data_IF_511040160334
#
_entry.id   IF_511040160334
#
_cell.length_a   1.000
_cell.length_b   1.000
_cell.length_c   1.000
_cell.angle_alpha   90.00
_cell.angle_beta   90.00
_cell.angle_gamma   90.00
#
_symmetry.space_group_name_H-M   'P 1'
#
loop_
_entity.id
_entity.type
_entity.pdbx_description
1 polymer ?
#
# COMPACT_ATOMS: atom_id res chain seq x y z
N UNK A 1 1.56 25.48 -50.09
CA UNK A 1 2.03 24.12 -50.42
C UNK A 1 2.37 22.78 -49.08
N UNK A 2 1.20 21.81 -49.81
CA UNK A 2 1.07 20.60 -48.49
C UNK A 2 1.87 19.65 -49.11
N UNK A 3 2.77 19.20 -47.87
CA UNK A 3 3.16 17.64 -47.87
C UNK A 3 2.47 17.06 -47.11
N UNK A 4 2.35 15.63 -48.08
CA UNK A 4 1.72 14.92 -47.69
C UNK A 4 2.71 13.80 -46.78
N UNK A 5 2.92 12.98 -45.79
CA UNK A 5 3.57 11.94 -45.63
C UNK A 5 3.14 10.71 -46.02
N UNK A 6 3.39 9.98 -46.29
CA UNK A 6 2.63 8.58 -46.58
C UNK A 6 2.92 7.78 -45.37
N UNK A 7 1.85 7.22 -45.10
CA UNK A 7 1.88 5.95 -44.18
C UNK A 7 2.57 4.54 -44.93
N UNK A 8 3.35 3.71 -44.19
CA UNK A 8 3.76 2.77 -44.57
C UNK A 8 4.05 1.79 -42.98
N UNK A 9 3.28 1.39 -42.90
CA UNK A 9 3.26 -0.02 -42.59
C UNK A 9 4.94 -0.96 -42.18
N UNK A 10 4.73 -2.07 -40.99
CA UNK A 10 4.74 -3.07 -41.00
C UNK A 10 4.42 -3.54 -39.73
N UNK A 11 2.60 -4.56 -39.66
CA UNK A 11 2.58 -5.63 -38.70
C UNK A 11 3.67 -6.28 -38.67
N UNK A 12 4.22 -6.64 -37.18
CA UNK A 12 5.29 -7.74 -37.10
C UNK A 12 3.87 -8.66 -36.29
N UNK A 13 3.21 -9.90 -36.38
CA UNK A 13 2.68 -10.60 -36.19
C UNK A 13 3.73 -11.63 -35.24
N UNK A 14 4.08 -11.36 -34.32
CA UNK A 14 5.03 -12.55 -33.52
C UNK A 14 3.60 -13.89 -32.51
N UNK A 15 3.31 -14.44 -33.30
CA UNK A 15 2.68 -15.28 -32.43
C UNK A 15 3.50 -16.28 -31.83
N UNK A 16 3.78 -15.58 -30.78
CA UNK A 16 4.97 -17.23 -29.47
C UNK A 16 3.38 -17.88 -28.93
N UNK A 17 3.49 -18.57 -29.67
CA UNK A 17 3.05 -20.67 -29.19
C UNK A 17 3.76 -20.64 -27.86
N UNK A 18 2.65 -20.73 -26.47
CA UNK A 18 3.26 -21.14 -25.62
C UNK A 18 3.22 -22.77 -25.39
N UNK A 19 4.12 -23.65 -25.65
CA UNK A 19 3.70 -24.62 -25.72
C UNK A 19 4.28 -25.34 -24.06
N UNK A 20 2.57 -25.61 -23.48
CA UNK A 20 2.31 -26.26 -22.60
C UNK A 20 2.99 -27.59 -22.49
N UNK A 21 3.97 -27.98 -21.47
CA UNK A 21 4.57 -29.02 -21.73
C UNK A 21 3.43 -29.71 -20.06
N UNK A 22 2.58 -30.78 -20.48
CA UNK A 22 1.85 -31.80 -19.31
C UNK A 22 3.27 -32.61 -19.07
N UNK A 23 3.34 -32.53 -17.92
CA UNK A 23 4.30 -33.25 -17.02
C UNK A 23 3.47 -34.49 -16.58
N UNK A 24 3.37 -35.18 -17.26
CA UNK A 24 2.56 -37.14 -17.21
C UNK A 24 3.42 -37.25 -15.56
N UNK A 25 2.67 -37.66 -14.36
CA UNK A 25 3.10 -37.82 -13.43
C UNK A 25 3.29 -39.22 -13.37
N UNK A 26 4.18 -39.99 -13.09
CA UNK A 26 4.43 -41.26 -12.46
C UNK A 26 3.82 -41.79 -11.71
N UNK A 27 3.10 -42.23 -11.14
CA UNK A 27 2.42 -42.64 -10.67
C UNK A 27 2.75 -44.40 -10.22
N UNK A 28 3.88 -44.20 -9.07
CA UNK A 28 4.95 -45.30 -8.79
C UNK A 28 3.71 -46.17 -7.68
N UNK A 29 3.10 -47.10 -8.15
CA UNK A 29 2.51 -48.29 -6.80
C UNK A 29 3.14 -48.53 -6.37
N UNK A 30 3.40 -47.82 -4.94
CA UNK A 30 3.99 -48.84 -3.55
C UNK A 30 2.57 -49.57 -3.20
N UNK A 31 3.34 -50.78 -2.74
CA UNK A 31 2.38 -51.52 -1.98
C UNK A 31 2.34 -51.19 -0.30
N UNK A 32 0.61 -51.37 -0.01
CA UNK A 32 0.21 -50.76 1.21
C UNK A 32 0.79 -51.15 2.59
N UNK A 33 1.21 -50.03 3.03
CA UNK A 33 1.95 -50.58 4.48
C UNK A 33 0.62 -50.58 5.37
N UNK A 34 1.12 -51.12 6.43
CA UNK A 34 -0.17 -52.01 7.77
C UNK A 34 -0.27 -50.55 8.43
N UNK A 35 -1.90 -50.36 8.04
CA UNK A 35 -2.77 -49.56 9.28
C UNK A 35 -1.73 -49.32 10.87
N UNK A 36 -1.09 -48.26 11.22
CA UNK A 36 -0.90 -48.13 13.00
C UNK A 36 -1.96 -47.38 12.84
N UNK A 37 -3.07 -47.58 13.77
CA UNK A 37 -3.74 -46.86 14.46
C UNK A 37 -2.97 -46.01 16.13
N UNK A 38 -2.49 -45.40 16.03
CA UNK A 38 -2.37 -44.79 17.23
C UNK A 38 -2.19 -43.41 16.99
N UNK A 39 -2.02 -42.28 17.59
CA UNK A 39 -1.46 -40.76 18.01
C UNK A 39 -2.31 -39.98 16.93
N UNK A 40 -3.21 -39.07 17.13
CA UNK A 40 -3.96 -38.29 16.99
C UNK A 40 -3.50 -37.13 17.45
N UNK A 41 -2.06 -36.82 17.15
CA UNK A 41 -1.61 -35.51 17.52
C UNK A 41 -1.88 -34.30 16.06
N UNK A 42 -2.86 -33.61 16.38
CA UNK A 42 -3.58 -32.66 15.61
C UNK A 42 -2.63 -31.16 16.87
N UNK A 43 -1.39 -31.36 16.77
CA UNK A 43 -0.49 -30.49 16.64
C UNK A 43 -1.08 -29.19 15.40
N UNK A 44 -2.52 -28.12 15.71
CA UNK A 44 -2.80 -27.43 15.26
C UNK A 44 -1.25 -25.99 14.80
N UNK A 45 -0.50 -26.57 14.23
CA UNK A 45 0.39 -25.54 13.85
C UNK A 45 -0.38 -24.16 13.03
N UNK A 46 -0.28 -23.74 13.68
CA UNK A 46 -1.34 -22.33 13.67
C UNK A 46 -0.49 -21.84 11.63
N UNK A 47 -1.32 -22.10 11.05
CA UNK A 47 -0.72 -22.10 9.63
C UNK A 47 -0.58 -20.32 9.41
N UNK A 48 0.70 -20.02 9.81
CA UNK A 48 0.76 -18.33 9.89
C UNK A 48 1.18 -18.15 8.62
N UNK A 49 0.90 -18.75 7.11
CA UNK A 49 0.74 -18.08 5.69
C UNK A 49 0.13 -16.57 5.88
N UNK A 50 1.25 -16.11 5.79
CA UNK A 50 0.86 -14.56 5.70
C UNK A 50 -0.12 -14.43 4.09
N UNK A 51 -1.31 -14.35 4.25
CA UNK A 51 -2.07 -14.37 3.08
C UNK A 51 -1.93 -12.71 2.35
N UNK A 52 -0.98 -12.24 1.31
CA UNK A 52 -0.54 -11.14 1.30
C UNK A 52 -1.77 -10.83 0.18
N UNK A 53 -2.95 -11.73 0.02
CA UNK A 53 -4.60 -11.46 -1.00
C UNK A 53 -5.56 -10.59 -0.01
N UNK A 54 -4.77 -10.36 1.14
CA UNK A 54 -6.09 -10.11 2.56
C UNK A 54 -5.43 -8.85 2.74
N UNK A 55 -7.40 -7.60 2.90
CA UNK A 55 -7.24 -6.47 3.27
C UNK A 55 -6.38 -6.57 4.54
N UNK A 56 -5.80 -5.57 4.76
CA UNK A 56 -5.54 -5.16 6.46
C UNK A 56 -6.70 -4.56 7.58
N UNK A 57 -6.39 -4.80 8.49
CA UNK A 57 -7.44 -4.26 9.36
C UNK A 57 -6.45 -3.68 10.29
N UNK A 58 -6.34 -2.03 10.66
CA UNK A 58 -5.43 -1.20 11.26
C UNK A 58 -6.41 0.03 11.36
N UNK A 59 -6.18 0.99 12.26
CA UNK A 59 -6.85 2.02 12.76
C UNK A 59 -5.45 3.34 13.00
N UNK A 60 -5.57 4.28 12.83
CA UNK A 60 -4.47 5.54 13.00
C UNK A 60 -4.57 5.46 14.86
N UNK A 61 -2.85 5.73 15.35
CA UNK A 61 -2.86 5.85 16.53
C UNK A 61 -2.98 7.59 16.77
N UNK A 62 -4.09 8.06 17.81
CA UNK A 62 -4.32 9.04 18.20
C UNK A 62 -4.04 9.42 19.01
N UNK A 63 -3.90 10.92 19.31
CA UNK A 63 -3.82 11.56 20.97
C UNK A 63 -5.15 11.88 20.86
N UNK A 64 -4.95 12.46 22.53
CA UNK A 64 -6.46 12.66 23.42
C UNK A 64 -6.95 14.05 22.43
N UNK A 65 -6.29 14.23 21.68
CA UNK A 65 -6.27 16.14 21.44
C UNK A 65 -6.89 15.92 19.94
N UNK A 66 -7.04 14.75 19.33
CA UNK A 66 -7.47 14.39 17.99
C UNK A 66 -5.69 14.60 16.51
N UNK A 67 -5.34 14.82 17.50
CA UNK A 67 -4.03 14.40 16.66
C UNK A 67 -3.33 13.37 16.16
N UNK A 68 -2.81 13.31 14.94
CA UNK A 68 -1.72 11.72 14.88
C UNK A 68 -0.83 11.74 15.89
N UNK A 69 -0.82 10.65 16.39
CA UNK A 69 0.53 10.31 17.82
C UNK A 69 1.80 10.64 16.38
N UNK A 70 2.68 10.92 17.14
CA UNK A 70 4.69 10.83 16.65
C UNK A 70 4.33 10.67 14.93
N UNK A 71 3.86 11.88 14.70
CA UNK A 71 4.16 12.39 13.25
C UNK A 71 4.91 12.93 12.93
N UNK A 72 5.35 12.56 11.37
CA UNK A 72 7.06 13.82 11.10
C UNK A 72 6.30 13.98 9.91
N UNK A 73 6.59 15.68 9.41
CA UNK A 73 6.01 15.58 8.02
C UNK A 73 7.67 15.91 7.68
N UNK A 74 7.88 15.84 6.44
CA UNK A 74 9.18 16.40 5.80
C UNK A 74 8.91 16.52 4.38
N UNK A 75 9.85 17.46 4.14
CA UNK A 75 10.40 18.46 2.94
C UNK A 75 9.71 20.30 3.22
N UNK A 76 10.10 20.46 1.99
CA UNK A 76 9.76 22.16 2.12
C UNK A 76 8.55 22.72 1.30
N UNK A 77 7.61 22.67 2.30
CA UNK A 77 5.95 23.27 1.35
C UNK A 77 6.12 24.75 0.91
N UNK A 78 5.93 25.08 0.10
CA UNK A 78 5.86 26.24 -0.55
C UNK A 78 4.77 26.80 -1.46
N UNK A 79 3.99 27.89 -0.75
CA UNK A 79 2.98 28.17 -1.65
C UNK A 79 3.26 28.43 -3.10
N UNK A 80 2.40 28.02 -4.26
CA UNK A 80 2.32 28.07 -5.37
C UNK A 80 3.31 26.61 -5.86
N UNK A 81 3.98 26.08 -5.16
CA UNK A 81 5.34 24.97 -5.65
C UNK A 81 4.44 23.87 -5.89
N UNK A 82 5.06 23.27 -6.96
CA UNK A 82 4.57 21.29 -7.28
C UNK A 82 5.36 20.73 -6.24
N UNK A 83 4.94 19.61 -5.37
CA UNK A 83 5.27 18.50 -4.65
C UNK A 83 6.08 17.67 -5.30
N UNK A 84 6.86 16.96 -4.55
CA UNK A 84 7.45 15.89 -5.04
C UNK A 84 7.64 14.56 -3.94
N UNK A 85 8.33 13.71 -4.63
CA UNK A 85 8.32 12.46 -3.76
C UNK A 85 9.09 12.77 -1.78
N UNK A 86 9.98 14.12 -1.86
CA UNK A 86 10.43 14.55 -1.21
C UNK A 86 9.30 15.14 -0.02
N UNK A 87 8.43 15.14 -0.35
CA UNK A 87 7.73 15.72 0.65
C UNK A 87 6.22 14.29 1.12
N UNK A 88 6.67 14.17 2.40
CA UNK A 88 5.71 13.07 2.82
C UNK A 88 5.56 13.57 4.28
N UNK A 89 4.48 12.49 5.24
CA UNK A 89 3.77 12.29 5.97
C UNK A 89 4.11 11.43 6.79
N UNK A 90 5.14 11.00 7.44
CA UNK A 90 5.06 9.58 8.77
C UNK A 90 4.00 8.86 9.93
N UNK A 91 3.44 7.92 9.99
CA UNK A 91 1.98 8.07 10.74
C UNK A 91 2.69 7.20 11.59
N UNK A 92 2.23 6.38 13.09
CA UNK A 92 1.77 6.06 13.46
C UNK A 92 0.46 4.97 13.15
N UNK A 93 0.56 3.79 13.33
CA UNK A 93 -1.07 2.95 13.05
C UNK A 93 -0.76 1.80 13.77
N UNK A 94 -1.60 1.23 14.60
CA UNK A 94 -1.98 0.29 15.45
C UNK A 94 -2.74 -0.92 14.07
N UNK A 95 -1.86 -2.09 14.10
CA UNK A 95 -2.53 -2.97 12.59
C UNK A 95 -2.92 -4.79 13.62
N UNK A 96 -4.14 -4.70 13.56
CA UNK A 96 -4.83 -5.85 13.75
C UNK A 96 -4.86 -7.17 13.38
N UNK A 97 -4.55 -7.28 12.19
CA UNK A 97 -4.69 -8.12 11.42
C UNK A 97 -3.53 -7.64 9.89
N UNK A 98 -2.69 -8.39 9.39
CA UNK A 98 -1.51 -7.83 8.48
C UNK A 98 -2.42 -8.06 7.41
N UNK A 99 -2.08 -7.60 6.19
CA UNK A 99 -2.80 -7.50 4.85
C UNK A 99 -2.02 -6.37 3.93
N UNK A 100 -2.82 -6.18 2.69
CA UNK A 100 -2.67 -4.83 1.50
C UNK A 100 -3.38 -3.58 2.59
N UNK A 101 -2.86 -2.52 2.74
CA UNK A 101 -3.29 -1.59 3.31
C UNK A 101 -3.03 -0.14 2.20
N UNK A 102 -4.11 0.64 1.71
CA UNK A 102 -4.06 1.91 1.32
C UNK A 102 -4.41 2.72 1.84
N UNK A 103 -3.95 4.25 2.33
CA UNK A 103 -4.51 5.04 2.64
C UNK A 103 -4.46 6.55 1.62
N UNK A 104 -5.53 6.95 1.78
CA UNK A 104 -5.79 8.80 0.45
C UNK A 104 -5.89 9.42 1.56
N UNK A 105 -6.00 10.64 1.91
CA UNK A 105 -6.46 11.93 2.57
C UNK A 105 -7.12 12.47 1.31
N UNK A 106 -8.53 13.19 1.76
CA UNK A 106 -9.00 14.58 1.17
C UNK A 106 -7.98 15.35 1.07
N UNK A 107 -8.24 15.90 -0.55
CA UNK A 107 -7.50 17.32 -0.35
C UNK A 107 -7.56 19.19 0.26
N UNK A 108 -6.72 18.94 0.84
CA UNK A 108 -6.89 20.21 1.69
C UNK A 108 -5.95 21.08 1.25
N UNK A 109 -5.76 22.49 1.22
CA UNK A 109 -5.75 23.45 0.79
C UNK A 109 -4.00 23.12 -0.66
N UNK A 110 -5.16 22.49 -1.52
CA UNK A 110 -4.22 21.93 -2.77
C UNK A 110 -3.49 21.02 -2.77
N UNK A 111 -3.25 20.26 -1.32
CA UNK A 111 -2.53 19.22 -0.98
C UNK A 111 -3.03 17.94 -0.96
N UNK A 112 -2.83 16.67 -1.53
CA UNK A 112 -3.65 15.08 -0.67
C UNK A 112 -2.04 14.64 -0.61
N UNK A 113 -2.45 13.63 0.44
CA UNK A 113 -0.90 12.35 1.23
C UNK A 113 -2.00 11.41 0.53
N UNK A 114 -1.13 10.00 0.10
CA UNK A 114 -1.57 8.69 -0.53
C UNK A 114 -0.16 7.59 -0.37
N UNK A 115 -0.49 6.72 -0.03
CA UNK A 115 0.50 5.27 -0.33
C UNK A 115 -0.25 4.07 0.20
N UNK A 116 0.18 3.02 -0.16
CA UNK A 116 -0.27 1.98 -0.21
C UNK A 116 1.25 0.39 0.04
N UNK A 117 0.60 -0.38 0.59
CA UNK A 117 1.74 -1.64 0.77
C UNK A 117 1.21 -2.57 1.83
N UNK A 118 2.37 -3.05 2.55
CA UNK A 118 1.72 -4.35 3.33
C UNK A 118 1.93 -4.43 4.45
N UNK A 119 1.50 -4.62 5.43
CA UNK A 119 1.67 -4.98 7.02
C UNK A 119 1.99 -6.29 6.82
N UNK A 120 3.19 -7.17 7.27
CA UNK A 120 3.34 -8.47 7.57
C UNK A 120 3.48 -8.37 8.83
N UNK A 121 3.22 -8.02 10.27
CA UNK A 121 3.05 -8.03 11.42
C UNK A 121 1.71 -7.00 11.88
N UNK A 122 1.10 -7.77 13.08
CA UNK A 122 0.24 -7.32 14.13
C UNK A 122 1.32 -5.97 14.70
N UNK A 123 0.14 -4.99 15.42
CA UNK A 123 0.97 -4.26 16.55
C UNK A 123 1.28 -2.92 16.10
N UNK A 124 1.98 -2.07 16.47
CA UNK A 124 2.24 -0.39 16.31
C UNK A 124 3.24 -0.81 15.27
N UNK A 125 2.89 0.10 13.64
CA UNK A 125 3.23 -0.12 12.49
C UNK A 125 3.36 1.83 12.09
N UNK A 126 4.71 1.72 11.61
CA UNK A 126 4.74 3.33 10.80
C UNK A 126 4.34 3.12 9.63
N UNK A 127 3.55 3.65 8.95
CA UNK A 127 2.98 4.04 7.27
C UNK A 127 3.81 5.76 6.99
N UNK A 128 4.32 5.49 5.74
CA UNK A 128 5.12 6.86 4.88
C UNK A 128 3.36 6.95 4.20
N UNK A 129 3.26 8.03 3.83
CA UNK A 129 2.62 8.81 2.91
C UNK A 129 3.10 10.18 1.96
N UNK A 130 2.95 9.61 1.02
CA UNK A 130 3.60 11.04 -0.22
C UNK A 130 2.86 11.76 -0.35
N UNK A 131 2.95 13.48 0.01
CA UNK A 131 2.62 14.70 -0.73
C UNK A 131 2.47 14.77 -2.05
N UNK A 132 0.80 14.96 -2.17
CA UNK A 132 1.09 15.30 -4.20
C UNK A 132 -0.16 16.78 -4.38
N UNK A 133 -0.04 17.47 -5.44
CA UNK A 133 -0.23 18.32 -5.46
C UNK A 133 0.43 20.02 -5.59
N UNK A 134 -0.15 21.33 -5.53
CA UNK A 134 0.31 22.77 -5.23
C UNK A 134 -0.18 22.95 -3.83
N UNK A 135 0.28 23.85 -3.15
CA UNK A 135 0.02 24.15 -2.04
C UNK A 135 -0.63 25.57 -1.67
N UNK A 136 -1.97 26.22 -1.87
CA UNK A 136 -2.25 27.10 -2.14
C UNK A 136 -1.89 28.03 -1.26
N UNK A 137 -2.75 28.34 0.17
CA UNK A 137 -2.72 29.48 1.32
C UNK A 137 -1.27 29.39 1.90
N UNK A 138 -0.77 30.34 2.45
CA UNK A 138 0.30 29.64 3.87
C UNK A 138 -0.26 29.69 5.08
N UNK A 139 0.44 29.42 5.52
CA UNK A 139 0.04 28.78 7.30
C UNK A 139 -0.01 27.58 7.59
N UNK A 140 -0.67 26.94 8.57
CA UNK A 140 -0.64 25.81 9.23
C UNK A 140 -2.38 25.44 8.16
N UNK A 141 -1.87 24.24 8.01
CA UNK A 141 -2.95 23.52 7.27
C UNK A 141 -3.04 22.34 7.61
N UNK A 142 -4.40 21.76 8.57
CA UNK A 142 -4.48 20.34 9.17
C UNK A 142 -4.86 19.76 7.70
N UNK A 143 -4.37 18.05 7.78
CA UNK A 143 -4.62 17.65 7.10
C UNK A 143 -5.46 16.19 7.84
N UNK A 144 -6.87 15.56 7.72
CA UNK A 144 -7.15 14.50 8.31
C UNK A 144 -6.96 13.76 7.68
N UNK A 145 -6.90 11.98 8.55
CA UNK A 145 -6.35 11.10 7.82
C UNK A 145 -7.42 10.07 8.27
N UNK A 146 -8.53 9.22 7.72
CA UNK A 146 -9.00 8.36 8.17
C UNK A 146 -8.70 7.10 7.72
N UNK A 147 -9.17 6.45 8.67
CA UNK A 147 -8.91 4.84 8.43
C UNK A 147 -10.52 4.29 8.96
N UNK A 148 -11.20 3.66 8.30
CA UNK A 148 -12.41 2.94 8.67
C UNK A 148 -13.07 3.77 9.87
N UNK A 149 -13.33 3.40 11.13
CA UNK A 149 -13.77 4.23 12.39
C UNK A 149 -12.58 4.98 13.10
N UNK A 150 -11.76 4.82 12.92
CA UNK A 150 -10.30 5.79 13.13
C UNK A 150 -10.32 6.99 12.00
N UNK A 151 -9.91 8.14 13.16
CA UNK A 151 -9.47 9.11 12.23
C UNK A 151 -8.23 10.16 13.08
N UNK A 152 -7.31 11.04 12.66
CA UNK A 152 -6.55 11.60 13.45
C UNK A 152 -6.07 12.83 12.30
N UNK A 153 -5.48 14.02 12.84
CA UNK A 153 -5.23 14.70 12.20
C UNK A 153 -3.37 15.29 12.38
N UNK A 154 -2.68 15.74 11.29
CA UNK A 154 -1.88 16.33 10.90
C UNK A 154 -1.25 17.52 10.78
N UNK A 155 -0.60 18.79 11.03
CA UNK A 155 -0.39 19.69 10.60
C UNK A 155 0.83 20.09 9.81
N UNK A 156 0.45 20.58 8.52
CA UNK A 156 1.64 20.98 7.19
C UNK A 156 1.57 22.77 7.65
N UNK A 157 3.36 22.95 7.80
CA UNK A 157 3.63 24.46 7.53
C UNK A 157 3.71 24.72 6.20
N UNK A 158 3.18 25.78 5.95
CA UNK A 158 2.85 26.33 4.41
C UNK A 158 3.49 27.23 4.29
N UNK A 159 4.73 27.44 3.61
CA UNK A 159 5.44 29.02 3.60
C UNK A 159 5.31 29.76 2.34
N UNK A 160 5.20 30.99 1.97
CA UNK A 160 5.64 31.85 0.99
C UNK A 160 6.67 31.29 0.29
N UNK A 161 6.84 31.47 -1.08
CA UNK A 161 7.89 31.76 -1.97
C UNK A 161 9.14 32.32 -1.28
#
# INVERSE_FOLDING_TARGET
>A
MSKVIPHSILALLCVLIFCCKKETSLEGHLPPDPIDTSGQDTTDIPDDTLNLDTTATFSMHTSTDGSCTNFLVQGNYVSGATLDESHTVTLEVQVDYPGQWEVTTETVNGVFFANGGIFTEKGLQTITLYATGVPGETGYTIVPVVVGNSACGFAVNITDP
#
